data_IF_054784704976
#
_entry.id   IF_054784704976
#
_cell.length_a   1.000
_cell.length_b   1.000
_cell.length_c   1.000
_cell.angle_alpha   90.00
_cell.angle_beta   90.00
_cell.angle_gamma   90.00
#
_symmetry.space_group_name_H-M   'P 1'
#
loop_
_entity.id
_entity.type
_entity.pdbx_description
1 polymer ?
#
# COMPACT_ATOMS: atom_id res chain seq x y z
N UNK A 1 14.17 43.47 40.99
CA UNK A 1 12.67 42.31 40.60
C UNK A 1 12.79 41.79 39.57
N UNK A 2 13.03 42.78 38.29
CA UNK A 2 13.04 41.85 37.43
C UNK A 2 13.55 41.14 36.71
N UNK A 3 14.81 40.94 37.07
CA UNK A 3 16.33 39.65 37.09
C UNK A 3 15.65 38.44 37.40
N UNK A 4 14.77 38.36 38.50
CA UNK A 4 14.10 37.15 38.62
C UNK A 4 12.86 37.00 38.29
N UNK A 5 12.59 37.55 37.00
CA UNK A 5 11.07 37.21 36.78
C UNK A 5 11.67 37.14 35.00
N UNK A 6 12.95 37.36 34.50
CA UNK A 6 13.35 36.42 33.54
C UNK A 6 13.62 35.07 33.66
N UNK A 7 14.36 35.00 34.88
CA UNK A 7 14.74 33.59 35.24
C UNK A 7 13.62 32.37 36.13
N UNK A 8 12.38 33.19 36.13
CA UNK A 8 11.26 32.52 36.43
C UNK A 8 10.78 31.51 34.74
N UNK A 9 10.45 32.72 34.32
CA UNK A 9 9.91 32.27 32.88
C UNK A 9 10.64 31.36 31.64
N UNK A 10 11.66 31.48 31.83
CA UNK A 10 12.71 30.54 31.11
C UNK A 10 13.31 28.86 31.89
N UNK A 11 12.62 29.24 33.67
CA UNK A 11 12.46 27.41 33.85
C UNK A 11 10.96 27.48 33.28
N UNK A 12 10.33 28.14 33.66
CA UNK A 12 8.84 27.55 33.00
C UNK A 12 8.99 27.31 31.52
N UNK A 13 9.27 27.37 30.71
CA UNK A 13 9.66 27.47 29.24
C UNK A 13 10.72 25.94 29.65
N UNK A 14 11.23 25.82 29.39
CA UNK A 14 12.50 24.96 30.25
C UNK A 14 12.14 23.61 30.94
N UNK A 15 10.65 23.67 31.95
CA UNK A 15 9.97 22.91 32.57
C UNK A 15 8.91 22.18 31.79
N UNK A 16 8.30 22.99 30.00
CA UNK A 16 7.30 22.86 29.63
C UNK A 16 7.85 21.54 28.54
N UNK A 17 9.17 22.06 28.40
CA UNK A 17 9.95 20.98 27.62
C UNK A 17 10.22 19.47 28.14
N UNK A 18 9.08 19.13 28.88
CA UNK A 18 9.61 17.65 29.42
C UNK A 18 10.19 16.63 28.10
N UNK A 19 11.31 16.29 29.00
CA UNK A 19 12.22 15.29 28.46
C UNK A 19 11.09 14.48 28.53
N UNK A 20 9.98 13.86 27.48
CA UNK A 20 9.68 12.86 27.39
C UNK A 20 9.88 12.23 26.08
N UNK A 21 10.83 12.70 25.48
CA UNK A 21 11.70 12.33 23.77
C UNK A 21 11.85 10.58 24.04
N UNK A 22 11.07 10.07 24.25
CA UNK A 22 10.73 8.78 23.64
C UNK A 22 12.15 8.62 22.74
N UNK A 23 12.81 7.60 23.18
CA UNK A 23 14.54 7.73 22.60
C UNK A 23 13.62 6.81 20.82
N UNK A 24 14.24 8.03 19.96
CA UNK A 24 14.05 7.89 18.73
C UNK A 24 14.03 6.18 18.19
N UNK A 25 12.90 5.73 18.73
CA UNK A 25 12.81 4.39 17.83
C UNK A 25 12.61 3.81 16.76
N UNK A 26 13.06 4.64 15.91
CA UNK A 26 13.17 4.25 14.30
C UNK A 26 14.35 3.01 14.21
N UNK A 27 13.60 1.89 13.71
CA UNK A 27 14.38 1.02 13.17
C UNK A 27 14.05 -0.01 12.14
N UNK A 28 15.20 0.22 10.69
CA UNK A 28 14.80 -0.03 9.27
C UNK A 28 14.66 -1.87 9.71
N UNK A 29 13.46 -2.04 8.95
CA UNK A 29 12.54 -3.05 8.87
C UNK A 29 13.53 -4.12 7.79
N UNK A 30 14.07 -3.44 7.19
CA UNK A 30 14.88 -4.43 6.49
C UNK A 30 17.14 -4.89 7.23
N UNK A 31 17.18 -4.07 7.49
CA UNK A 31 18.55 -3.79 7.70
C UNK A 31 18.43 -3.56 9.63
N UNK A 32 17.90 -3.32 10.44
CA UNK A 32 18.02 -2.85 11.44
C UNK A 32 18.57 -1.69 12.14
N UNK A 33 19.07 -0.79 11.12
CA UNK A 33 19.85 0.52 11.20
C UNK A 33 19.22 1.45 12.00
N UNK A 34 19.50 2.45 12.97
CA UNK A 34 18.55 3.16 13.56
C UNK A 34 19.20 4.59 12.47
N UNK A 35 19.74 4.47 11.58
CA UNK A 35 20.19 6.02 10.67
C UNK A 35 19.11 5.83 9.37
N UNK A 36 18.33 7.24 9.67
CA UNK A 36 17.73 7.55 8.57
C UNK A 36 17.12 9.19 8.14
N UNK A 37 16.81 9.47 7.03
CA UNK A 37 16.48 10.82 6.57
C UNK A 37 15.16 10.85 6.57
N UNK A 38 14.60 11.85 7.15
CA UNK A 38 13.06 11.92 7.30
C UNK A 38 13.05 12.94 5.37
N UNK A 39 11.73 12.06 4.74
CA UNK A 39 11.02 12.23 3.19
C UNK A 39 10.30 12.96 3.76
N UNK A 40 9.32 12.79 4.34
CA UNK A 40 7.73 13.23 4.53
C UNK A 40 7.27 13.17 5.46
N UNK A 41 7.04 14.83 6.04
CA UNK A 41 6.25 14.47 7.78
C UNK A 41 4.86 14.82 7.61
N UNK A 42 3.51 13.75 7.43
CA UNK A 42 2.42 14.07 7.46
C UNK A 42 1.89 14.46 8.93
N UNK A 43 2.85 14.55 10.06
CA UNK A 43 1.95 14.70 11.15
C UNK A 43 1.18 13.34 12.04
N UNK A 44 -0.01 13.43 12.47
CA UNK A 44 -0.83 12.65 13.29
C UNK A 44 -2.20 12.08 12.20
N UNK A 45 -1.88 11.13 11.65
CA UNK A 45 -3.57 11.22 10.60
C UNK A 45 -4.07 10.08 11.01
N UNK A 46 -6.01 9.64 11.25
CA UNK A 46 -6.79 8.47 11.45
C UNK A 46 -5.80 7.42 10.95
N UNK A 47 -6.24 6.24 11.46
CA UNK A 47 -6.11 4.59 10.36
C UNK A 47 -6.71 4.64 9.45
N UNK A 48 -6.49 4.37 8.20
CA UNK A 48 -6.54 4.76 6.79
C UNK A 48 -8.61 4.33 6.67
N UNK A 49 -8.53 2.57 7.51
CA UNK A 49 -9.69 1.67 7.36
C UNK A 49 -10.32 1.52 8.67
N UNK A 50 -10.30 2.77 9.68
CA UNK A 50 -11.41 2.91 11.07
C UNK A 50 -12.18 4.19 10.37
N UNK A 51 -13.30 3.80 9.43
CA UNK A 51 -14.44 4.26 9.30
C UNK A 51 -15.41 4.32 10.41
N UNK A 52 -16.11 5.62 10.93
CA UNK A 52 -17.30 5.52 12.16
C UNK A 52 -18.58 5.81 11.75
N UNK A 53 -18.96 5.22 12.80
CA UNK A 53 -20.60 5.21 12.41
C UNK A 53 -21.16 6.67 12.68
N UNK A 54 -20.91 7.63 13.19
CA UNK A 54 -21.09 8.87 13.80
C UNK A 54 -19.96 9.50 14.39
N UNK A 55 -19.99 11.15 14.40
CA UNK A 55 -19.27 11.90 14.54
C UNK A 55 -18.87 11.89 16.25
N UNK A 56 -19.22 11.11 17.01
CA UNK A 56 -18.94 10.75 18.83
C UNK A 56 -18.13 9.86 18.70
N UNK A 57 -18.35 8.87 17.70
CA UNK A 57 -16.93 7.71 17.57
C UNK A 57 -15.86 8.13 18.05
N UNK A 58 -15.18 7.52 19.07
CA UNK A 58 -13.94 7.74 19.45
C UNK A 58 -12.68 7.32 18.86
N UNK A 59 -13.21 5.97 17.67
CA UNK A 59 -12.13 5.56 16.68
C UNK A 59 -11.85 6.97 15.91
N UNK A 60 -12.01 8.06 15.26
CA UNK A 60 -11.50 9.24 15.15
C UNK A 60 -10.18 10.10 16.26
N UNK A 61 -10.21 9.79 17.28
CA UNK A 61 -9.60 10.25 17.96
C UNK A 61 -8.11 9.22 18.05
N UNK A 62 -8.33 8.35 17.46
CA UNK A 62 -6.82 7.17 16.95
C UNK A 62 -6.10 8.22 15.84
N UNK A 63 -5.63 9.24 16.09
CA UNK A 63 -4.37 9.74 15.25
C UNK A 63 -3.29 9.13 15.65
N UNK A 64 -2.49 8.60 14.70
CA UNK A 64 -1.42 8.44 14.86
C UNK A 64 -0.15 8.95 13.91
N UNK A 65 1.02 9.12 14.26
CA UNK A 65 1.97 9.58 13.52
C UNK A 65 2.39 8.65 12.42
N UNK A 66 2.46 9.88 10.95
CA UNK A 66 2.74 9.34 10.23
C UNK A 66 3.77 10.09 8.70
N UNK A 67 4.96 9.59 9.38
CA UNK A 67 6.01 10.05 8.42
C UNK A 67 6.59 9.30 7.57
N UNK A 68 7.54 9.37 6.03
CA UNK A 68 7.93 8.23 5.43
C UNK A 68 9.40 8.92 5.75
N UNK A 69 10.49 8.37 5.69
CA UNK A 69 11.81 7.75 5.90
C UNK A 69 12.39 6.84 5.23
N UNK A 70 13.76 7.45 5.07
CA UNK A 70 14.59 6.93 3.84
C UNK A 70 15.73 6.16 5.10
N UNK A 71 16.30 4.80 5.04
CA UNK A 71 17.37 4.18 5.74
C UNK A 71 18.65 4.49 5.14
N UNK A 72 19.45 5.19 6.15
CA UNK A 72 20.69 5.44 5.39
C UNK A 72 22.15 4.60 4.78
N UNK A 73 21.15 3.39 5.26
CA UNK A 73 22.06 1.75 5.35
C UNK A 73 21.71 0.61 4.06
N UNK A 74 20.79 1.05 3.86
CA UNK A 74 20.03 -0.05 2.60
C UNK A 74 19.07 0.41 1.76
N UNK A 75 19.07 2.37 1.95
CA UNK A 75 17.95 2.72 1.07
C UNK A 75 16.65 2.40 1.21
N UNK A 76 16.28 1.54 1.99
CA UNK A 76 14.72 1.34 1.96
C UNK A 76 13.72 2.45 2.60
N UNK A 77 12.85 3.07 1.87
CA UNK A 77 11.65 3.55 2.44
C UNK A 77 10.79 3.21 3.14
N UNK A 78 10.20 3.37 4.02
CA UNK A 78 9.31 3.24 5.01
C UNK A 78 8.71 4.86 5.84
N UNK A 79 7.86 3.72 6.31
CA UNK A 79 6.98 4.73 7.55
C UNK A 79 8.12 4.69 8.80
N UNK A 80 8.15 6.09 9.70
CA UNK A 80 8.82 5.94 10.58
C UNK A 80 8.31 4.79 12.15
N UNK A 81 7.23 5.25 12.08
CA UNK A 81 6.75 4.66 13.10
C UNK A 81 5.43 3.89 12.74
N UNK A 82 5.43 2.52 13.54
CA UNK A 82 4.77 1.23 13.54
C UNK A 82 3.70 1.62 14.22
N UNK A 83 2.38 1.61 13.97
CA UNK A 83 0.87 1.31 14.34
C UNK A 83 0.91 -0.55 14.92
N UNK A 84 0.36 -0.63 16.35
CA UNK A 84 0.40 -2.20 16.72
C UNK A 84 -1.12 -2.56 15.44
N UNK A 85 -0.43 -4.22 15.01
CA UNK A 85 -1.27 -4.49 13.65
C UNK A 85 -2.51 -5.11 14.53
N UNK A 86 -2.88 -5.34 15.86
CA UNK A 86 -4.22 -5.61 15.85
C UNK A 86 -4.96 -4.68 15.54
N UNK A 87 -4.54 -3.30 16.18
CA UNK A 87 -5.38 -2.27 15.65
C UNK A 87 -5.34 -1.72 14.33
N UNK A 88 -4.32 -1.84 13.54
CA UNK A 88 -4.66 -2.75 11.79
C UNK A 88 -5.58 -3.67 11.09
N UNK A 89 -5.31 -4.50 11.33
CA UNK A 89 -6.13 -5.40 10.96
C UNK A 89 -7.51 -6.27 11.76
N UNK A 90 -7.80 -5.17 12.56
CA UNK A 90 -8.95 -6.18 13.88
C UNK A 90 -10.38 -6.08 12.96
N UNK A 91 -10.13 -5.02 11.66
CA UNK A 91 -11.04 -5.36 10.59
C UNK A 91 -11.16 -5.47 9.20
N UNK A 92 -10.42 -6.02 8.64
CA UNK A 92 -10.17 -5.76 7.47
C UNK A 92 -10.91 -6.42 6.16
N UNK A 93 -10.81 -5.14 5.35
CA UNK A 93 -12.52 -5.23 4.37
C UNK A 93 -12.12 -5.72 3.20
N UNK A 94 -10.61 -5.50 2.88
CA UNK A 94 -10.26 -5.75 1.45
C UNK A 94 -10.25 -7.02 0.95
N UNK A 95 -10.77 -7.51 -0.42
CA UNK A 95 -10.98 -8.67 -0.79
C UNK A 95 -10.28 -8.76 -2.46
N UNK A 96 -9.84 -8.97 -2.78
CA UNK A 96 -9.15 -8.83 -4.39
C UNK A 96 -10.28 -9.57 -4.93
N UNK A 97 -11.08 -10.46 -4.54
CA UNK A 97 -12.08 -10.82 -5.90
C UNK A 97 -13.24 -9.69 -6.23
N UNK A 98 -13.40 -8.77 -5.05
CA UNK A 98 -13.97 -7.80 -5.14
C UNK A 98 -13.50 -6.20 -6.36
N UNK A 99 -13.08 -6.27 -7.26
CA UNK A 99 -12.08 -5.50 -7.90
C UNK A 99 -12.15 -6.41 -9.61
N UNK A 100 -12.64 -5.73 -10.43
CA UNK A 100 -12.63 -6.32 -11.74
C UNK A 100 -11.41 -6.19 -12.27
N UNK A 101 -10.20 -4.91 -11.93
CA UNK A 101 -9.20 -5.18 -12.39
C UNK A 101 -8.13 -5.93 -11.68
N UNK A 102 -8.50 -6.10 -10.79
CA UNK A 102 -7.12 -6.59 -9.58
C UNK A 102 -7.78 -8.20 -10.37
N UNK A 103 -8.94 -8.72 -10.68
CA UNK A 103 -9.32 -10.05 -11.12
C UNK A 103 -8.48 -10.28 -12.50
N UNK A 104 -8.64 -9.59 -13.34
CA UNK A 104 -8.29 -9.16 -14.92
C UNK A 104 -6.10 -9.56 -14.66
N UNK A 105 -5.78 -8.53 -13.78
CA UNK A 105 -4.85 -8.63 -13.15
C UNK A 105 -4.23 -9.99 -13.41
N UNK A 106 -4.87 -10.31 -12.20
CA UNK A 106 -4.77 -11.82 -11.34
C UNK A 106 -4.55 -13.23 -12.59
N UNK A 107 -5.23 -12.65 -13.40
CA UNK A 107 -5.81 -14.02 -14.73
C UNK A 107 -4.57 -13.43 -15.23
N UNK A 108 -4.10 -12.28 -15.97
CA UNK A 108 -2.99 -12.31 -17.05
C UNK A 108 -1.59 -12.86 -16.19
N UNK A 109 -1.55 -12.74 -14.98
CA UNK A 109 -0.52 -12.62 -14.33
C UNK A 109 -0.33 -14.54 -14.27
N UNK A 110 -1.61 -15.30 -13.69
CA UNK A 110 -1.76 -16.52 -13.81
C UNK A 110 -1.12 -17.58 -15.00
N UNK A 111 -2.25 -16.73 -16.05
CA UNK A 111 -1.61 -17.11 -17.73
C UNK A 111 -0.28 -16.97 -18.17
N UNK A 112 0.53 -15.57 -17.32
CA UNK A 112 2.51 -15.47 -17.65
C UNK A 112 2.76 -16.75 -17.48
N UNK A 113 2.92 -16.80 -15.79
CA UNK A 113 3.55 -17.49 -15.06
C UNK A 113 3.17 -19.34 -15.80
N UNK A 114 2.14 -19.69 -15.72
CA UNK A 114 1.70 -20.72 -16.43
C UNK A 114 2.46 -20.99 -18.06
N UNK A 115 2.56 -20.16 -18.62
CA UNK A 115 3.18 -20.24 -19.99
C UNK A 115 4.82 -20.64 -19.82
N UNK A 116 4.98 -20.07 -18.77
CA UNK A 116 6.55 -20.49 -18.41
C UNK A 116 6.61 -21.89 -17.60
N UNK A 117 5.86 -22.29 -16.35
CA UNK A 117 5.90 -23.02 -15.80
C UNK A 117 5.28 -24.42 -15.72
N UNK A 118 3.88 -24.21 -16.48
CA UNK A 118 3.13 -25.40 -16.36
C UNK A 118 2.95 -26.45 -17.44
N UNK A 119 4.20 -25.67 -18.40
CA UNK A 119 4.98 -27.09 -19.86
C UNK A 119 5.22 -28.17 -18.95
N UNK A 120 5.71 -27.87 -18.10
CA UNK A 120 6.45 -29.52 -17.40
C UNK A 120 5.51 -30.91 -17.48
N UNK A 121 6.31 -32.07 -17.61
CA UNK A 121 5.46 -33.22 -17.41
C UNK A 121 5.52 -33.71 -16.04
N UNK A 122 5.83 -33.10 -15.43
CA UNK A 122 5.31 -32.88 -13.58
C UNK A 122 4.86 -31.56 -12.91
N UNK A 123 3.60 -31.42 -12.69
CA UNK A 123 3.41 -29.77 -12.38
C UNK A 123 4.07 -29.36 -11.23
N UNK A 124 4.59 -28.54 -10.99
CA UNK A 124 5.47 -28.15 -9.89
C UNK A 124 4.19 -27.66 -8.78
N UNK A 125 5.03 -27.54 -7.42
CA UNK A 125 4.49 -27.16 -6.20
C UNK A 125 4.28 -25.70 -6.00
N UNK A 126 3.24 -25.53 -6.19
CA UNK A 126 3.47 -23.36 -5.94
C UNK A 126 3.18 -23.13 -4.43
N UNK A 127 3.04 -22.56 -3.93
CA UNK A 127 2.69 -21.57 -2.43
C UNK A 127 2.26 -20.36 -2.86
N UNK A 128 1.80 -19.66 -2.65
CA UNK A 128 1.23 -18.42 -2.19
C UNK A 128 1.20 -17.89 -1.25
N UNK A 129 2.23 -16.69 -0.49
CA UNK A 129 1.88 -15.80 0.48
C UNK A 129 0.95 -14.76 0.61
N UNK A 130 0.42 -14.57 1.79
CA UNK A 130 -0.66 -13.54 1.88
C UNK A 130 -1.96 -14.27 0.72
N UNK A 131 -2.07 -15.62 0.62
CA UNK A 131 -2.77 -15.93 -0.57
C UNK A 131 -4.55 -15.23 -0.64
N UNK A 132 -4.72 -14.53 0.45
CA UNK A 132 -6.38 -13.66 0.49
C UNK A 132 -7.13 -15.17 0.44
N UNK A 133 -8.25 -14.76 -0.33
CA UNK A 133 -9.52 -15.65 -0.58
C UNK A 133 -9.06 -16.75 -1.27
N UNK A 134 -7.87 -16.64 -2.03
CA UNK A 134 -7.09 -18.04 -2.60
C UNK A 134 -7.37 -17.64 -3.96
N UNK A 135 -8.15 -16.54 -4.39
CA UNK A 135 -8.62 -16.54 -5.84
C UNK A 135 -7.29 -16.89 -6.72
N UNK A 136 -6.31 -16.54 -6.75
CA UNK A 136 -4.99 -16.45 -7.36
C UNK A 136 -4.61 -18.04 -7.81
N UNK A 137 -4.31 -18.68 -6.52
CA UNK A 137 -4.52 -20.37 -6.10
C UNK A 137 -5.57 -20.65 -7.08
N UNK A 138 -6.89 -20.37 -7.49
CA UNK A 138 -7.58 -21.37 -7.93
C UNK A 138 -7.37 -21.63 -9.58
N UNK A 139 -6.45 -20.70 -10.06
CA UNK A 139 -6.10 -20.87 -11.24
C UNK A 139 -5.49 -21.86 -11.77
N UNK A 140 -4.24 -22.15 -10.63
CA UNK A 140 -3.41 -23.25 -10.80
C UNK A 140 -3.97 -24.63 -10.26
N UNK A 141 -4.16 -24.52 -9.25
CA UNK A 141 -5.52 -26.09 -9.03
C UNK A 141 -6.35 -26.10 -10.07
N UNK A 142 -6.90 -25.20 -11.02
CA UNK A 142 -7.91 -25.72 -12.26
C UNK A 142 -6.72 -26.20 -13.23
N UNK A 143 -5.75 -25.58 -13.31
CA UNK A 143 -4.89 -26.35 -14.31
C UNK A 143 -3.92 -27.47 -13.65
N UNK A 144 -3.83 -27.93 -12.88
CA UNK A 144 -3.29 -29.57 -12.17
C UNK A 144 -2.20 -29.42 -10.87
N UNK A 145 -1.90 -28.08 -10.75
CA UNK A 145 -1.18 -28.17 -9.49
C UNK A 145 -0.93 -28.37 -8.39
N UNK A 146 -0.26 -28.71 -7.51
CA UNK A 146 -0.17 -28.71 -6.06
C UNK A 146 0.09 -27.66 -5.84
N UNK A 147 -0.99 -26.79 -4.83
CA UNK A 147 -0.73 -25.73 -4.28
C UNK A 147 -1.52 -25.22 -2.80
N UNK A 148 -0.76 -24.11 -2.16
CA UNK A 148 -0.58 -23.91 -0.93
C UNK A 148 -0.52 -22.37 -0.90
N UNK A 149 -1.72 -22.25 0.44
CA UNK A 149 -1.52 -20.78 0.65
C UNK A 149 -1.37 -20.56 1.67
N UNK A 150 -0.66 -19.27 2.36
CA UNK A 150 -0.57 -18.88 3.73
C UNK A 150 -1.23 -17.59 3.76
N UNK A 151 -2.26 -17.53 4.98
CA UNK A 151 -2.84 -16.44 5.11
C UNK A 151 -3.26 -15.97 6.28
N UNK A 152 -3.15 -14.79 7.36
CA UNK A 152 -3.41 -14.89 8.41
C UNK A 152 -4.94 -14.38 8.70
N UNK A 153 -5.45 -14.25 7.61
CA UNK A 153 -7.29 -13.44 7.86
C UNK A 153 -7.88 -14.60 7.79
N UNK A 154 -9.70 -14.47 8.15
CA UNK A 154 -10.50 -15.42 7.86
C UNK A 154 -10.34 -16.20 6.43
N UNK A 155 -9.82 -15.06 5.60
CA UNK A 155 -10.02 -15.78 3.96
C UNK A 155 -9.48 -17.19 4.13
N UNK A 156 -8.33 -17.59 4.85
CA UNK A 156 -7.59 -19.10 4.62
C UNK A 156 -8.83 -20.14 5.25
N UNK A 157 -9.91 -20.34 5.40
CA UNK A 157 -10.70 -20.49 6.64
C UNK A 157 -11.28 -20.88 5.06
N UNK A 158 -12.32 -19.98 4.27
CA UNK A 158 -13.41 -19.01 3.20
C UNK A 158 -12.67 -20.50 1.77
N UNK A 159 -10.83 -20.21 1.51
CA UNK A 159 -10.69 -20.72 0.53
C UNK A 159 -10.59 -22.23 0.87
N UNK A 160 -10.33 -22.82 2.07
CA UNK A 160 -10.21 -24.07 2.46
C UNK A 160 -11.86 -24.78 2.35
N UNK A 161 -12.79 -24.09 2.59
CA UNK A 161 -14.33 -24.45 1.95
C UNK A 161 -14.32 -24.55 0.67
N UNK A 162 -13.53 -23.85 -0.09
CA UNK A 162 -13.77 -23.99 -1.41
C UNK A 162 -12.47 -24.90 -2.03
N UNK A 163 -12.24 -25.83 -1.45
CA UNK A 163 -11.00 -26.69 -1.64
C UNK A 163 -10.18 -26.06 -1.90
N UNK A 164 -8.69 -24.57 -1.53
CA UNK A 164 -8.12 -24.42 -1.66
C UNK A 164 -6.69 -24.47 -0.56
N UNK A 165 -5.97 -25.79 0.03
CA UNK A 165 -5.49 -25.82 0.93
C UNK A 165 -4.82 -24.40 1.30
N UNK A 166 -4.83 -23.81 2.63
CA UNK A 166 -4.44 -23.08 2.66
C UNK A 166 -4.33 -22.78 4.42
N UNK A 167 -3.37 -22.02 4.81
CA UNK A 167 -2.50 -22.30 6.68
C UNK A 167 -3.01 -20.85 7.16
N UNK A 168 -3.95 -20.88 8.30
CA UNK A 168 -4.16 -19.56 8.75
C UNK A 168 -3.03 -19.21 9.51
N UNK A 169 -1.93 -18.90 9.19
CA UNK A 169 -1.09 -17.94 10.10
C UNK A 169 -0.03 -17.09 9.35
N UNK A 170 0.79 -16.09 10.20
CA UNK A 170 1.68 -15.17 9.46
C UNK A 170 2.72 -15.94 8.87
N UNK A 171 3.05 -15.60 7.48
CA UNK A 171 4.49 -16.29 6.79
C UNK A 171 5.46 -15.93 7.41
N UNK A 172 6.62 -17.26 7.52
CA UNK A 172 7.68 -16.67 8.30
C UNK A 172 8.17 -17.90 8.53
N UNK A 173 9.77 -18.04 9.22
CA UNK A 173 10.35 -18.97 9.44
C UNK A 173 9.82 -20.56 10.01
N UNK A 174 8.65 -19.74 10.84
CA UNK A 174 8.18 -20.85 11.75
C UNK A 174 6.95 -22.02 11.32
N UNK A 175 6.09 -20.88 10.46
CA UNK A 175 4.91 -21.50 9.98
C UNK A 175 6.10 -22.45 8.22
N UNK A 176 6.98 -21.94 7.58
CA UNK A 176 7.86 -22.72 6.69
C UNK A 176 8.28 -23.93 7.66
N UNK A 177 8.74 -24.50 8.63
CA UNK A 177 9.25 -25.27 9.58
C UNK A 177 7.99 -26.42 8.98
N UNK A 178 6.79 -26.16 9.66
CA UNK A 178 5.35 -26.56 9.64
C UNK A 178 5.20 -27.43 8.39
N UNK A 179 5.58 -26.41 7.61
CA UNK A 179 5.48 -26.71 6.11
C UNK A 179 6.28 -28.35 5.68
N UNK A 180 7.29 -27.89 6.05
CA UNK A 180 8.71 -28.75 5.39
C UNK A 180 8.39 -30.42 6.42
N UNK A 181 7.65 -29.97 6.70
CA UNK A 181 7.37 -31.43 8.29
C UNK A 181 6.00 -32.17 7.45
N UNK A 182 5.91 -32.02 6.20
CA UNK A 182 4.80 -32.20 5.57
C UNK A 182 4.89 -32.36 3.65
N UNK A 183 5.41 -31.09 3.61
CA UNK A 183 5.72 -30.98 2.20
C UNK A 183 6.51 -30.78 1.75
N UNK A 184 7.45 -31.48 0.55
CA UNK A 184 8.63 -30.63 -0.07
C UNK A 184 8.70 -28.98 -0.19
N UNK A 185 10.07 -28.72 -1.13
CA UNK A 185 9.98 -27.40 -1.37
C UNK A 185 9.43 -27.26 -2.50
N UNK A 186 8.56 -25.90 -2.31
CA UNK A 186 7.73 -25.24 -3.95
C UNK A 186 9.18 -25.17 -5.24
N UNK A 187 8.70 -25.38 -6.15
CA UNK A 187 9.34 -24.96 -7.39
C UNK A 187 9.11 -23.31 -7.58
N UNK A 188 7.25 -23.15 -6.97
CA UNK A 188 7.29 -21.52 -7.82
C UNK A 188 6.43 -21.13 -6.36
N UNK A 189 6.81 -20.04 -5.82
CA UNK A 189 6.33 -19.18 -4.96
C UNK A 189 5.77 -18.05 -5.28
N UNK A 190 4.61 -17.41 -5.09
CA UNK A 190 4.02 -16.34 -5.45
C UNK A 190 3.67 -15.20 -4.13
N UNK A 191 4.14 -14.17 -4.35
CA UNK A 191 3.68 -13.05 -2.99
C UNK A 191 3.15 -11.73 -3.38
N UNK A 192 2.01 -11.53 -3.32
CA UNK A 192 1.42 -10.00 -4.09
C UNK A 192 1.23 -9.20 -3.19
N UNK A 193 1.90 -7.92 -3.41
CA UNK A 193 1.25 -6.71 -2.18
C UNK A 193 1.48 -6.69 -0.72
N UNK A 194 2.42 -7.80 -0.41
CA UNK A 194 2.89 -8.31 0.92
C UNK A 194 3.71 -7.96 1.50
N UNK A 195 5.12 -7.59 1.21
CA UNK A 195 6.37 -7.39 1.36
C UNK A 195 6.15 -5.77 1.96
N UNK A 196 5.09 -4.34 1.27
CA UNK A 196 4.97 -3.49 1.55
C UNK A 196 4.39 -3.31 2.80
N UNK A 197 4.14 -4.52 3.55
CA UNK A 197 2.72 -4.62 4.90
C UNK A 197 3.61 -5.46 6.18
N UNK A 198 4.52 -5.71 5.65
CA UNK A 198 4.91 -6.71 6.65
C UNK A 198 5.82 -5.96 7.60
N UNK A 199 5.14 -6.11 8.99
CA UNK A 199 6.28 -5.52 10.09
C UNK A 199 7.70 -6.11 10.58
N UNK A 200 7.53 -7.74 10.09
CA UNK A 200 8.54 -8.88 10.21
C UNK A 200 9.01 -8.70 9.03
N UNK A 201 9.54 -8.03 7.95
CA UNK A 201 9.90 -7.98 6.48
C UNK A 201 11.41 -8.93 6.38
N UNK A 202 12.35 -8.65 7.69
CA UNK A 202 13.42 -9.69 7.79
C UNK A 202 12.83 -11.39 8.02
N UNK A 203 11.68 -11.88 8.56
CA UNK A 203 11.12 -13.34 8.85
C UNK A 203 10.79 -13.42 8.06
N UNK A 204 9.96 -12.73 7.09
CA UNK A 204 8.72 -13.03 5.61
C UNK A 204 9.73 -13.23 4.77
N UNK A 205 11.36 -12.43 4.64
CA UNK A 205 12.26 -13.18 3.29
C UNK A 205 13.05 -14.44 3.84
N UNK A 206 13.52 -14.56 5.10
CA UNK A 206 13.81 -15.46 5.55
C UNK A 206 13.41 -16.89 5.23
N UNK A 207 11.56 -16.76 5.60
CA UNK A 207 10.96 -17.47 5.32
C UNK A 207 10.86 -18.16 4.03
N UNK A 208 10.88 -17.12 3.03
CA UNK A 208 10.58 -17.21 1.56
C UNK A 208 11.82 -18.07 0.74
N UNK A 209 13.18 -17.23 1.29
CA UNK A 209 14.35 -18.20 1.25
C UNK A 209 14.87 -19.93 1.41
N UNK A 210 14.17 -19.82 2.96
CA UNK A 210 14.08 -21.46 3.63
C UNK A 210 13.10 -22.09 2.71
N UNK A 211 11.80 -22.08 2.42
CA UNK A 211 10.86 -22.75 1.58
C UNK A 211 11.19 -22.84 0.05
N UNK A 212 11.60 -22.01 -0.05
CA UNK A 212 12.19 -21.99 -1.90
C UNK A 212 13.09 -23.21 -2.28
N UNK A 213 12.65 -24.14 -3.21
CA UNK A 213 13.50 -24.90 -3.42
C UNK A 213 15.07 -24.41 -4.11
N UNK A 214 16.08 -25.61 -4.50
CA UNK A 214 17.36 -24.74 -4.97
C UNK A 214 17.47 -24.28 -6.03
N UNK A 215 15.97 -24.75 -7.12
CA UNK A 215 16.47 -24.13 -8.67
C UNK A 215 15.00 -23.70 -8.64
N UNK A 216 14.47 -22.96 -7.16
CA UNK A 216 12.37 -22.40 -7.31
C UNK A 216 12.96 -21.02 -7.75
N UNK A 217 11.95 -20.16 -8.51
CA UNK A 217 11.48 -19.21 -8.60
C UNK A 217 10.34 -18.38 -7.52
N UNK A 218 10.86 -17.15 -6.77
CA UNK A 218 10.14 -16.81 -6.31
C UNK A 218 9.39 -15.23 -6.81
N UNK A 219 8.02 -15.36 -7.34
CA UNK A 219 7.76 -13.72 -8.04
C UNK A 219 6.70 -13.15 -6.94
N UNK A 220 7.29 -12.07 -7.03
CA UNK A 220 6.95 -11.23 -5.94
C UNK A 220 6.12 -9.29 -7.13
N UNK A 221 5.42 -9.30 -6.81
CA UNK A 221 4.30 -8.53 -6.81
C UNK A 221 4.27 -7.15 -6.02
N UNK A 222 4.60 -6.08 -6.05
CA UNK A 222 4.87 -4.86 -5.48
C UNK A 222 4.99 -3.17 -5.91
N UNK A 223 3.91 -2.47 -5.51
CA UNK A 223 4.41 -0.95 -5.79
C UNK A 223 5.48 -0.45 -6.12
N UNK A 224 5.46 -0.17 -6.84
CA UNK A 224 7.26 0.76 -7.43
C UNK A 224 7.24 2.36 -6.67
N UNK A 225 8.10 2.18 -5.72
CA UNK A 225 8.78 3.38 -5.20
C UNK A 225 9.00 4.64 -6.00
N UNK A 226 9.61 4.42 -7.02
CA UNK A 226 9.43 5.68 -7.95
C UNK A 226 8.16 6.12 -8.16
N UNK A 227 7.17 5.36 -8.68
CA UNK A 227 5.98 6.32 -8.56
C UNK A 227 5.08 6.80 -7.38
N UNK A 228 5.63 6.68 -6.44
CA UNK A 228 5.55 8.17 -5.28
C UNK A 228 5.92 9.03 -5.52
N UNK A 229 7.55 9.48 -6.43
CA UNK A 229 8.09 10.51 -6.70
C UNK A 229 7.76 11.12 -7.95
N UNK A 230 7.37 9.78 -9.20
CA UNK A 230 6.95 10.64 -10.55
C UNK A 230 5.69 11.03 -10.56
N UNK A 231 4.45 10.37 -10.02
CA UNK A 231 3.14 10.98 -10.18
C UNK A 231 2.85 11.27 -8.66
N UNK A 232 3.43 11.46 -7.75
CA UNK A 232 3.24 12.10 -6.35
C UNK A 232 2.15 11.58 -5.56
N UNK A 233 2.15 9.91 -5.69
CA UNK A 233 1.29 8.74 -5.34
C UNK A 233 1.58 8.84 -3.29
N UNK A 234 1.55 10.27 -2.77
CA UNK A 234 1.77 10.52 -1.30
C UNK A 234 0.73 9.50 -0.35
N UNK A 235 -0.63 10.27 -0.69
CA UNK A 235 -1.40 9.37 -0.07
C UNK A 235 -1.36 7.58 -0.18
N UNK A 236 -0.53 6.97 -1.26
CA UNK A 236 -0.31 5.49 -0.72
C UNK A 236 0.52 5.74 0.47
N UNK A 237 1.18 6.45 1.45
CA UNK A 237 1.20 6.69 2.42
C UNK A 237 0.37 6.45 3.44
N UNK A 238 0.16 5.65 4.18
CA UNK A 238 -0.69 5.06 5.55
C UNK A 238 0.00 3.68 6.12
N UNK A 239 -0.87 3.70 7.47
CA UNK A 239 -0.32 3.25 7.94
C UNK A 239 0.18 1.31 7.99
N UNK A 240 -0.59 0.89 7.13
CA UNK A 240 -0.35 -0.15 6.73
C UNK A 240 0.81 -0.99 5.35
N UNK A 241 0.90 0.47 5.17
CA UNK A 241 2.08 0.69 3.86
C UNK A 241 3.32 0.46 4.68
N UNK A 242 3.57 -0.28 5.48
CA UNK A 242 5.21 0.10 6.19
C UNK A 242 6.39 -0.10 5.41
N UNK A 243 6.83 -0.46 4.06
CA UNK A 243 7.55 -0.31 3.43
C UNK A 243 7.27 -0.06 1.87
N UNK A 244 8.36 0.71 1.07
CA UNK A 244 8.44 1.60 -0.09
C UNK A 244 9.30 0.94 -0.75
N UNK A 245 9.52 -0.22 -1.65
CA UNK A 245 10.73 -0.61 -2.54
C UNK A 245 11.14 -0.05 -3.69
N UNK A 246 12.02 0.20 -3.90
CA UNK A 246 13.16 0.16 -5.48
C UNK A 246 13.91 -1.16 -5.45
N UNK A 247 13.81 -1.54 -6.64
CA UNK A 247 15.21 -2.30 -7.12
C UNK A 247 16.39 -2.19 -6.42
N UNK A 248 16.82 -1.27 -6.19
CA UNK A 248 17.97 -1.44 -5.35
C UNK A 248 18.35 -1.90 -3.98
N UNK A 249 16.65 -1.13 -2.99
CA UNK A 249 16.59 -1.76 -1.84
C UNK A 249 15.96 -3.01 -1.76
N UNK A 250 15.37 -3.59 -2.54
CA UNK A 250 15.52 -5.24 -2.78
C UNK A 250 16.65 -5.99 -2.59
N UNK A 251 17.89 -5.38 -3.92
CA UNK A 251 18.60 -5.89 -4.14
C UNK A 251 19.57 -5.76 -2.44
N UNK A 252 19.44 -5.08 -1.86
CA UNK A 252 20.44 -4.66 -0.90
C UNK A 252 19.97 -5.53 0.73
N UNK A 253 18.07 -5.83 0.24
CA UNK A 253 17.65 -6.70 1.30
C UNK A 253 17.95 -7.97 1.09
N UNK A 254 17.78 -8.56 -0.02
CA UNK A 254 17.80 -10.24 -0.75
C UNK A 254 19.13 -10.51 -0.78
N UNK A 255 20.47 -9.46 -0.99
CA UNK A 255 21.62 -10.19 -0.65
C UNK A 255 21.74 -10.24 0.69
N UNK A 256 21.07 -10.25 1.74
CA UNK A 256 21.60 -10.44 3.52
C UNK A 256 20.70 -12.28 3.24
N UNK A 257 19.67 -12.50 2.26
CA UNK A 257 19.23 -13.73 2.69
C UNK A 257 19.77 -14.60 1.45
N UNK A 258 21.07 -14.79 0.58
CA UNK A 258 21.47 -15.24 -0.46
C UNK A 258 20.51 -15.56 -1.21
N UNK A 259 19.92 -14.49 -1.64
CA UNK A 259 18.67 -14.29 -3.13
C UNK A 259 19.00 -13.52 -3.79
N UNK A 260 18.44 -12.93 -5.15
CA UNK A 260 19.03 -12.57 -6.16
C UNK A 260 17.68 -12.16 -7.01
N UNK A 261 17.53 -11.23 -7.93
CA UNK A 261 16.36 -10.93 -8.88
C UNK A 261 17.13 -11.09 -10.13
N UNK A 262 16.56 -11.90 -10.77
CA UNK A 262 16.40 -12.76 -12.44
C UNK A 262 16.52 -12.08 -13.32
N UNK A 263 14.51 -11.31 -13.37
CA UNK A 263 13.52 -10.90 -13.97
C UNK A 263 13.21 -9.47 -13.13
N UNK A 264 13.12 -8.09 -13.92
CA UNK A 264 12.03 -7.16 -13.23
C UNK A 264 11.08 -6.51 -14.22
N UNK A 265 9.70 -6.77 -14.09
CA UNK A 265 9.12 -6.31 -15.59
C UNK A 265 8.57 -4.84 -14.14
N UNK A 266 8.08 -3.88 -15.19
CA UNK A 266 6.99 -2.73 -14.76
C UNK A 266 5.52 -3.39 -15.29
N UNK A 267 4.55 -2.80 -14.52
CA UNK A 267 3.60 -2.85 -14.68
C UNK A 267 2.43 -1.93 -13.85
N UNK A 268 1.42 -1.52 -14.81
CA UNK A 268 0.48 -0.06 -14.53
C UNK A 268 -0.25 -0.26 -13.22
N UNK A 269 -0.43 -1.91 -12.91
CA UNK A 269 -1.47 -2.46 -12.02
C UNK A 269 -0.99 -1.40 -10.54
N UNK A 270 -2.34 -1.11 -9.57
CA UNK A 270 -2.09 -0.08 -8.50
C UNK A 270 -1.19 1.24 -8.67
N UNK A 271 -1.17 1.66 -9.89
CA UNK A 271 -0.79 3.15 -9.93
C UNK A 271 0.76 2.76 -10.51
N UNK A 272 1.51 1.65 -10.63
CA UNK A 272 2.78 1.14 -10.79
C UNK A 272 3.67 0.56 -10.15
N UNK A 273 3.73 -0.93 -10.41
CA UNK A 273 4.28 -2.12 -9.51
C UNK A 273 5.21 -2.42 -10.43
N UNK A 274 6.08 -3.33 -9.50
CA UNK A 274 6.98 -4.34 -10.39
C UNK A 274 6.58 -5.76 -9.83
N UNK A 275 6.95 -6.39 -11.02
CA UNK A 275 6.72 -8.02 -10.81
C UNK A 275 8.19 -8.16 -10.57
N UNK A 276 8.90 -9.35 -10.08
CA UNK A 276 10.24 -9.21 -9.69
C UNK A 276 10.34 -11.08 -9.48
N UNK A 277 11.17 -11.47 -10.41
CA UNK A 277 11.39 -12.72 -10.41
C UNK A 277 12.83 -13.21 -9.19
N UNK A 278 12.95 -13.68 -8.64
CA UNK A 278 13.66 -14.05 -7.24
C UNK A 278 14.40 -15.37 -7.22
N UNK A 279 15.61 -15.74 -7.21
CA UNK A 279 15.83 -17.10 -6.99
C UNK A 279 17.08 -17.14 -6.03
N UNK A 280 17.70 -18.32 -5.61
CA UNK A 280 18.76 -18.37 -4.52
C UNK A 280 20.17 -17.71 -5.57
N UNK A 281 21.09 -17.28 -5.05
CA UNK A 281 22.35 -16.10 -5.15
C UNK A 281 22.77 -16.84 -6.22
N UNK A 282 23.33 -18.54 -6.15
CA UNK A 282 23.92 -19.66 -6.51
C UNK A 282 23.34 -19.95 -8.02
N UNK A 283 21.97 -19.60 -8.35
CA UNK A 283 21.58 -20.26 -9.83
C UNK A 283 22.26 -19.84 -10.87
N UNK A 284 22.32 -20.05 -11.59
CA UNK A 284 22.65 -19.93 -13.18
C UNK A 284 22.16 -19.03 -13.95
N UNK A 285 20.91 -18.44 -13.76
CA UNK A 285 20.23 -17.69 -14.50
C UNK A 285 20.72 -16.00 -14.06
N UNK A 286 20.68 -15.55 -15.32
CA UNK A 286 21.35 -13.77 -15.80
C UNK A 286 20.63 -12.99 -14.97
N UNK A 287 20.84 -12.00 -14.30
CA UNK A 287 19.88 -10.97 -14.24
C UNK A 287 19.58 -10.07 -15.17
N UNK A 288 18.48 -9.60 -15.29
CA UNK A 288 17.87 -8.27 -16.79
C UNK A 288 17.33 -7.11 -15.88
N UNK A 289 18.01 -6.81 -14.40
CA UNK A 289 17.37 -5.60 -14.24
C UNK A 289 18.68 -4.35 -14.07
N UNK A 290 19.76 -4.65 -14.34
CA UNK A 290 20.70 -3.36 -15.18
C UNK A 290 20.13 -2.26 -16.05
N UNK A 291 19.25 -2.85 -16.35
CA UNK A 291 18.26 -1.30 -17.17
C UNK A 291 17.77 -0.16 -15.85
N UNK A 292 16.98 -1.29 -15.31
CA UNK A 292 16.18 -0.48 -14.11
C UNK A 292 17.40 0.31 -12.95
N UNK A 293 18.17 -0.33 -13.18
CA UNK A 293 19.49 -0.09 -12.02
C UNK A 293 19.86 1.21 -11.84
N UNK A 294 20.26 1.54 -13.38
CA UNK A 294 20.97 2.38 -14.09
C UNK A 294 19.78 3.44 -14.32
N UNK A 295 18.52 3.27 -14.37
CA UNK A 295 17.38 4.37 -14.35
C UNK A 295 17.69 4.90 -12.75
N UNK A 296 17.40 4.14 -11.57
CA UNK A 296 16.99 4.41 -10.41
C UNK A 296 18.81 5.30 -9.91
N UNK A 297 19.87 4.68 -10.18
CA UNK A 297 20.71 5.50 -9.97
C UNK A 297 20.86 6.52 -10.60
N UNK A 298 20.45 7.04 -12.10
CA UNK A 298 20.59 8.11 -12.91
C UNK A 298 19.57 9.17 -12.25
N UNK A 299 18.56 8.93 -11.99
CA UNK A 299 17.35 9.59 -11.21
C UNK A 299 17.67 9.62 -9.63
N UNK A 300 18.78 9.33 -8.89
CA UNK A 300 19.40 8.94 -7.48
C UNK A 300 17.98 8.47 -6.66
N UNK A 301 16.86 7.84 -7.26
CA UNK A 301 15.82 7.19 -6.53
C UNK A 301 16.36 6.64 -5.35
N UNK A 302 17.45 5.88 -5.02
CA UNK A 302 17.98 5.40 -3.86
C UNK A 302 19.42 6.22 -2.96
N UNK A 303 18.96 7.69 -3.18
CA UNK A 303 19.86 8.55 -2.06
C UNK A 303 18.95 9.77 -1.81
N UNK A 304 19.27 10.52 -0.56
CA UNK A 304 18.68 11.81 0.09
C UNK A 304 17.79 12.24 -0.84
N UNK A 305 19.51 13.06 -1.97
CA UNK A 305 18.90 14.14 -2.81
C UNK A 305 17.68 14.13 -3.59
N UNK A 306 17.64 12.20 -3.62
CA UNK A 306 16.75 12.14 -4.95
C UNK A 306 15.14 12.68 -4.50
N UNK A 307 15.29 12.56 -3.08
CA UNK A 307 13.64 12.95 -1.98
C UNK A 307 13.90 14.32 -1.55
N UNK A 308 14.87 15.30 -1.94
CA UNK A 308 14.59 16.90 -1.69
C UNK A 308 13.52 17.72 -1.64
N UNK A 309 13.07 17.25 -2.83
CA UNK A 309 12.22 18.12 -3.29
C UNK A 309 10.50 17.34 -2.66
N UNK A 310 10.56 15.85 -2.79
CA UNK A 310 9.53 15.42 -2.31
C UNK A 310 8.52 15.94 -1.94
N UNK A 311 8.56 16.52 -0.30
CA UNK A 311 7.88 16.85 0.52
C UNK A 311 7.34 18.61 -0.21
N UNK A 312 8.38 19.03 -0.93
CA UNK A 312 7.45 20.65 -1.55
C UNK A 312 6.54 20.50 -2.33
N UNK A 313 7.25 19.51 -3.38
CA UNK A 313 5.98 18.98 -3.92
C UNK A 313 4.53 18.47 -3.50
N UNK A 314 4.82 17.74 -2.16
CA UNK A 314 3.52 16.96 -2.22
C UNK A 314 2.66 18.41 -0.91
N UNK A 315 3.21 19.30 -0.57
CA UNK A 315 2.85 20.57 0.48
C UNK A 315 1.90 21.98 -1.07
N UNK A 316 2.88 21.76 -1.88
CA UNK A 316 2.14 22.37 -3.38
C UNK A 316 0.44 21.98 -4.08
N UNK A 317 1.25 20.36 -3.88
CA UNK A 317 -0.28 19.84 -4.49
C UNK A 317 -1.23 19.61 -3.58
N UNK A 318 -1.04 19.53 -2.26
CA UNK A 318 -1.63 20.02 -1.00
C UNK A 318 -2.70 21.00 -1.23
N UNK A 319 -2.12 22.16 -1.11
CA UNK A 319 -2.69 23.86 -1.44
C UNK A 319 -3.01 24.05 -2.68
N UNK A 320 -2.47 23.00 -3.67
CA UNK A 320 -3.16 23.62 -5.20
C UNK A 320 -4.55 23.00 -5.05
N UNK A 321 -4.85 21.36 -4.31
CA UNK A 321 -6.48 20.73 -4.67
C UNK A 321 -6.73 21.53 -3.50
N UNK A 322 -6.82 21.94 -2.07
CA UNK A 322 -7.56 22.66 -1.61
C UNK A 322 -8.18 23.98 -2.06
N UNK A 323 -7.40 24.41 -2.64
CA UNK A 323 -7.58 25.98 -3.65
C UNK A 323 -8.39 25.36 -4.66
N UNK A 324 -8.30 24.71 -5.57
CA UNK A 324 -8.99 23.85 -6.92
C UNK A 324 -10.98 24.02 -5.99
N UNK A 325 -11.03 23.32 -5.03
CA UNK A 325 -11.95 22.31 -4.41
C UNK A 325 -13.08 24.17 -3.64
N UNK A 326 -12.02 24.93 -3.28
CA UNK A 326 -12.50 25.84 -2.26
C UNK A 326 -12.93 27.09 -3.63
N UNK A 327 -12.21 26.77 -4.76
CA UNK A 327 -12.89 27.74 -5.75
C UNK A 327 -14.12 27.42 -6.36
N UNK A 328 -14.32 26.27 -6.71
CA UNK A 328 -15.04 25.13 -7.38
C UNK A 328 -16.96 25.69 -5.88
N UNK A 329 -16.46 25.88 -4.60
CA UNK A 329 -17.13 25.48 -3.72
C UNK A 329 -17.84 27.43 -3.98
N UNK A 330 -16.94 28.22 -3.82
CA UNK A 330 -17.00 30.07 -3.86
C UNK A 330 -18.05 29.78 -5.40
N UNK A 331 -17.81 29.62 -6.46
CA UNK A 331 -18.51 29.98 -7.43
C UNK A 331 -20.03 28.92 -7.38
N UNK A 332 -20.10 28.15 -6.58
CA UNK A 332 -21.43 27.48 -5.86
C UNK A 332 -21.73 26.15 -6.56
N UNK A 333 -20.51 25.35 -6.70
CA UNK A 333 -20.62 24.41 -7.84
C UNK A 333 -20.40 23.05 -6.29
N UNK A 334 -21.45 21.73 -6.40
CA UNK A 334 -21.61 20.87 -5.93
C UNK A 334 -20.38 19.72 -6.26
N UNK A 335 -19.15 19.47 -5.20
CA UNK A 335 -18.12 18.22 -5.37
C UNK A 335 -18.68 17.23 -4.38
N UNK A 336 -18.54 16.42 -4.59
CA UNK A 336 -18.95 14.86 -4.18
C UNK A 336 -17.38 14.30 -4.69
N UNK A 337 -16.98 13.44 -3.91
CA UNK A 337 -15.65 12.05 -4.24
C UNK A 337 -16.43 10.83 -4.45
N UNK A 338 -15.65 10.30 -5.19
CA UNK A 338 -15.80 8.40 -5.48
C UNK A 338 -14.84 7.40 -5.40
N UNK A 339 -14.84 6.58 -4.80
CA UNK A 339 -14.16 5.84 -4.41
C UNK A 339 -13.62 6.01 -3.00
N UNK A 340 -13.87 5.20 -2.14
CA UNK A 340 -13.67 4.99 -0.10
C UNK A 340 -12.39 4.61 0.37
N UNK A 341 -10.90 4.78 -0.65
CA UNK A 341 -9.91 3.79 -0.72
C UNK A 341 -9.20 4.43 0.46
N UNK A 342 -8.47 3.13 1.39
CA UNK A 342 -7.81 3.99 2.59
C UNK A 342 -6.49 5.08 2.15
N UNK A 343 -5.77 4.74 0.96
CA UNK A 343 -4.85 5.97 0.33
C UNK A 343 -5.93 7.15 0.00
N UNK A 344 -6.96 7.51 -0.02
CA UNK A 344 -8.33 8.49 -0.19
C UNK A 344 -8.18 9.45 1.23
N UNK A 345 -8.05 8.40 2.32
CA UNK A 345 -8.72 9.22 3.64
C UNK A 345 -7.53 9.34 4.16
N UNK A 346 -6.18 9.20 3.87
CA UNK A 346 -4.77 9.88 3.78
C UNK A 346 -4.54 11.20 3.46
N UNK A 347 -4.73 11.27 2.13
CA UNK A 347 -4.87 12.30 1.44
C UNK A 347 -6.36 13.50 1.82
N UNK A 348 -7.45 13.08 2.16
CA UNK A 348 -8.42 14.15 2.55
C UNK A 348 -7.76 14.31 4.00
N UNK A 349 -7.44 13.38 5.13
CA UNK A 349 -6.98 14.08 6.31
C UNK A 349 -5.32 15.03 6.56
N UNK A 350 -4.42 14.84 5.26
CA UNK A 350 -3.90 15.30 5.22
C UNK A 350 -3.65 16.94 4.89
N UNK A 351 -4.57 17.14 3.66
CA UNK A 351 -5.31 18.17 3.04
C UNK A 351 -6.34 18.85 3.57
N UNK A 352 -6.79 18.35 4.92
CA UNK A 352 -8.04 18.84 5.15
C UNK A 352 -9.28 19.28 4.96
N UNK A 353 -9.63 17.87 3.81
CA UNK A 353 -10.75 18.17 3.00
C UNK A 353 -11.77 17.48 4.00
N UNK A 354 -12.63 18.40 4.37
CA UNK A 354 -14.15 17.81 4.99
C UNK A 354 -15.15 18.00 3.83
N UNK A 355 -16.66 17.78 4.56
CA UNK A 355 -18.11 17.89 4.15
C UNK A 355 -18.24 19.03 3.84
N UNK A 356 -17.49 19.95 3.79
CA UNK A 356 -17.70 21.32 3.41
C UNK A 356 -16.76 22.36 2.22
N UNK A 357 -16.50 20.52 1.34
CA UNK A 357 -15.67 21.23 0.52
C UNK A 357 -16.15 19.75 -0.47
N UNK A 358 -16.46 18.68 0.42
CA UNK A 358 -16.39 17.27 -0.21
C UNK A 358 -18.02 16.61 0.35
N UNK A 359 -18.81 16.88 -0.27
CA UNK A 359 -20.44 16.49 0.78
C UNK A 359 -20.17 15.01 0.66
N UNK A 360 -19.93 14.18 -0.06
CA UNK A 360 -20.11 13.09 0.19
C UNK A 360 -19.07 11.96 -0.60
N UNK A 361 -18.82 10.62 -0.32
CA UNK A 361 -17.84 9.84 -0.92
C UNK A 361 -18.55 8.55 -1.24
N UNK A 362 -19.05 8.17 -3.03
CA UNK A 362 -19.46 7.18 -2.80
C UNK A 362 -18.67 5.92 -2.92
N UNK A 363 -18.98 4.98 -2.42
CA UNK A 363 -18.36 3.69 -2.52
C UNK A 363 -19.06 2.34 -3.60
N UNK A 364 -18.46 1.61 -3.68
CA UNK A 364 -19.73 0.35 -4.38
C UNK A 364 -19.77 -0.99 -3.72
N UNK A 365 -18.83 -0.73 -2.45
CA UNK A 365 -18.66 -1.37 -0.98
C UNK A 365 -19.50 -1.22 0.09
N UNK A 366 -20.40 -2.27 -0.16
CA UNK A 366 -22.16 -1.96 0.85
C UNK A 366 -21.47 -2.02 2.27
N UNK A 367 -20.45 -2.61 2.95
CA UNK A 367 -19.87 -2.34 4.17
C UNK A 367 -19.37 -1.15 4.18
N UNK A 368 -18.85 -0.32 3.89
CA UNK A 368 -18.66 1.37 4.09
C UNK A 368 -20.30 1.90 3.99
N UNK A 369 -20.78 1.69 3.22
CA UNK A 369 -22.17 2.44 3.28
C UNK A 369 -22.93 3.28 4.52
N UNK A 370 -23.14 4.10 4.67
CA UNK A 370 -23.39 4.83 6.12
C UNK A 370 -23.00 4.44 6.97
N UNK A 371 -21.54 4.80 6.80
CA UNK A 371 -20.09 5.21 7.62
C UNK A 371 -20.25 6.15 7.17
N UNK A 372 -18.74 7.20 8.35
CA UNK A 372 -18.08 8.52 7.71
C UNK A 372 -16.60 8.18 7.91
N UNK A 373 -16.25 8.68 6.08
CA UNK A 373 -14.74 8.85 6.30
C UNK A 373 -14.05 8.99 7.49
N UNK A 374 -13.00 8.23 8.18
CA UNK A 374 -12.16 8.68 9.06
C UNK A 374 -11.15 9.67 9.34
N UNK A 375 -11.40 10.77 10.53
CA UNK A 375 -10.89 12.32 10.50
C UNK A 375 -11.59 13.18 9.98
N UNK A 376 -12.31 13.34 8.56
CA UNK A 376 -12.99 14.24 8.11
C UNK A 376 -14.10 14.03 8.23
N UNK A 377 -14.66 13.24 8.18
CA UNK A 377 -16.47 12.84 8.41
C UNK A 377 -17.47 12.88 7.48
N UNK A 378 -16.76 12.73 6.24
CA UNK A 378 -17.38 12.96 4.57
C UNK A 378 -18.26 11.70 4.82
N UNK A 379 -19.43 11.38 4.91
CA UNK A 379 -20.66 10.27 4.53
C UNK A 379 -20.17 9.46 3.65
N UNK A 380 -20.48 8.11 3.67
CA UNK A 380 -19.88 7.29 2.48
C UNK A 380 -21.16 6.78 2.14
N UNK A 381 -21.57 7.24 1.04
CA UNK A 381 -23.01 6.51 0.12
C UNK A 381 -23.24 5.84 -0.80
N UNK A 382 -24.19 4.91 -1.42
CA UNK A 382 -24.26 4.08 -2.70
C UNK A 382 -23.74 5.07 -3.67
N UNK A 383 -23.36 4.48 -4.84
CA UNK A 383 -22.80 5.05 -6.35
C UNK A 383 -24.14 6.17 -6.79
N UNK A 384 -25.38 5.39 -6.22
CA UNK A 384 -26.79 6.03 -6.83
C UNK A 384 -27.11 7.23 -5.71
N UNK A 385 -27.05 6.97 -4.92
CA UNK A 385 -27.56 8.29 -3.26
C UNK A 385 -26.28 9.47 -4.28
N UNK A 386 -25.17 9.23 -4.57
CA UNK A 386 -24.15 10.04 -4.72
C UNK A 386 -25.02 10.97 -6.11
N UNK A 387 -24.88 10.64 -6.74
CA UNK A 387 -25.53 10.69 -8.48
C UNK A 387 -26.78 11.94 -7.77
N UNK A 388 -27.76 11.19 -7.17
CA UNK A 388 -29.30 11.91 -7.05
C UNK A 388 -28.90 13.12 -5.93
N UNK A 389 -27.86 13.44 -5.66
CA UNK A 389 -27.33 14.58 -5.09
C UNK A 389 -26.90 16.03 -6.09
N UNK A 390 -27.33 15.75 -7.15
CA UNK A 390 -26.72 15.73 -8.38
C UNK A 390 -25.43 17.29 -8.34
N UNK A 391 -24.64 16.16 -7.94
CA UNK A 391 -23.06 17.01 -8.20
C UNK A 391 -22.41 17.72 -9.44
N UNK A 392 -21.77 18.67 -9.31
CA UNK A 392 -21.37 18.93 -10.71
C UNK A 392 -19.74 18.77 -10.66
N UNK A 393 -19.09 18.44 -10.06
CA UNK A 393 -17.50 17.94 -10.07
C UNK A 393 -17.83 15.99 -9.33
N UNK A 394 -16.50 15.45 -9.82
CA UNK A 394 -16.40 14.28 -8.59
C UNK A 394 -15.48 14.11 -8.66
N UNK A 395 -14.05 13.75 -7.41
CA UNK A 395 -13.09 14.25 -7.06
C UNK A 395 -13.07 12.53 -7.02
N UNK A 396 -12.04 11.73 -8.11
CA UNK A 396 -11.67 10.70 -7.91
C UNK A 396 -10.72 10.41 -7.07
N UNK A 397 -11.33 9.44 -5.69
CA UNK A 397 -10.38 8.96 -4.98
C UNK A 397 -9.72 7.58 -4.90
N UNK A 398 -10.09 6.95 -5.74
CA UNK A 398 -9.70 5.63 -5.93
C UNK A 398 -8.86 5.49 -7.51
N UNK A 399 -7.94 6.78 -8.04
CA UNK A 399 -7.59 7.38 -9.28
C UNK A 399 -7.41 6.04 -9.80
N UNK A 400 -6.16 5.18 -9.35
CA UNK A 400 -5.73 4.09 -9.93
C UNK A 400 -6.80 2.75 -10.82
N UNK A 401 -8.41 3.40 -10.32
CA UNK A 401 -9.21 2.95 -11.41
C UNK A 401 -10.22 3.79 -12.15
N UNK A 402 -9.24 4.92 -12.28
CA UNK A 402 -9.70 6.10 -12.79
C UNK A 402 -11.06 5.88 -14.25
N UNK A 403 -10.61 4.95 -15.18
CA UNK A 403 -10.91 4.56 -16.70
C UNK A 403 -12.22 3.76 -15.86
N UNK A 404 -12.10 2.63 -15.48
CA UNK A 404 -13.49 1.90 -14.60
C UNK A 404 -14.36 3.04 -13.93
N UNK A 405 -13.83 3.78 -13.12
CA UNK A 405 -14.74 4.88 -12.51
C UNK A 405 -15.54 5.66 -13.43
N UNK A 406 -14.67 6.49 -14.63
CA UNK A 406 -15.33 7.23 -15.59
C UNK A 406 -16.54 6.64 -15.99
N UNK A 407 -16.04 5.41 -16.65
CA UNK A 407 -16.76 4.28 -17.41
C UNK A 407 -17.95 3.88 -16.42
N UNK A 408 -17.91 3.47 -15.39
CA UNK A 408 -19.83 3.30 -14.50
C UNK A 408 -20.20 4.52 -14.01
N UNK A 409 -19.78 5.84 -13.92
CA UNK A 409 -20.55 7.14 -13.90
C UNK A 409 -20.59 7.54 -14.74
N UNK A 410 -20.51 7.41 -16.29
CA UNK A 410 -20.94 7.36 -17.42
C UNK A 410 -21.89 6.92 -17.89
N UNK A 411 -22.17 5.70 -17.98
CA UNK A 411 -22.61 4.44 -18.31
C UNK A 411 -23.42 4.01 -17.66
N UNK A 412 -23.76 3.95 -16.54
CA UNK A 412 -24.71 3.38 -15.65
C UNK A 412 -24.92 4.53 -14.96
N UNK A 413 -25.04 5.13 -14.28
CA UNK A 413 -25.42 6.57 -13.42
C UNK A 413 -25.72 7.24 -14.37
N UNK A 414 -25.19 8.03 -15.61
CA UNK A 414 -25.57 9.16 -16.60
C UNK A 414 -25.14 10.29 -15.92
N UNK A 415 -24.16 10.44 -15.05
CA UNK A 415 -23.96 11.50 -15.00
C UNK A 415 -23.00 12.65 -16.05
N UNK A 416 -23.16 13.71 -15.82
CA UNK A 416 -23.22 14.54 -16.46
C UNK A 416 -21.65 15.85 -16.71
N UNK A 417 -21.32 15.90 -15.31
CA UNK A 417 -20.65 16.78 -14.85
C UNK A 417 -18.87 16.75 -15.00
N UNK A 418 -18.14 17.01 -14.49
CA UNK A 418 -16.93 16.74 -14.82
C UNK A 418 -16.53 15.76 -13.78
N UNK A 419 -14.71 15.12 -13.96
CA UNK A 419 -14.06 14.76 -12.50
C UNK A 419 -13.37 15.69 -12.06
N UNK A 420 -12.47 15.55 -11.23
CA UNK A 420 -11.20 15.88 -10.58
C UNK A 420 -10.56 14.72 -10.18
N UNK A 421 -8.97 14.76 -10.72
CA UNK A 421 -8.19 13.70 -10.80
C UNK A 421 -7.38 14.68 -9.18
N UNK A 422 -6.89 13.96 -8.63
CA UNK A 422 -6.40 14.56 -7.42
C UNK A 422 -5.00 14.75 -7.35
N UNK A 423 -4.18 13.83 -8.34
CA UNK A 423 -2.51 13.72 -8.38
C UNK A 423 -2.03 13.16 -9.93
N UNK A 424 -1.20 13.49 -10.43
CA UNK A 424 -0.02 14.21 -9.69
C UNK A 424 0.18 16.00 -9.35
N UNK A 425 -1.43 16.38 -10.10
CA UNK A 425 -1.43 17.70 -9.37
C UNK A 425 -3.03 17.34 -10.39
N UNK A 426 -3.72 18.24 -8.93
CA UNK A 426 -5.47 18.36 -9.16
C UNK A 426 -5.51 18.88 -10.87
N UNK A 427 -6.45 18.20 -11.23
CA UNK A 427 -6.90 18.34 -12.76
C UNK A 427 -8.19 17.74 -12.84
N UNK A 428 -9.16 19.25 -14.11
CA UNK A 428 -10.61 18.78 -14.09
C UNK A 428 -10.86 18.05 -15.97
N UNK A 429 -10.99 16.86 -15.43
CA UNK A 429 -11.31 16.34 -16.41
C UNK A 429 -12.47 15.95 -17.28
N UNK A 430 -13.27 15.63 -18.20
CA UNK A 430 -14.28 14.98 -18.85
C UNK A 430 -14.47 13.27 -18.68
#
# INVERSE_FOLDING_TARGET
MLRKLVTLGQKLINKKIGENKMADSFKCLACNSNKYHMVLDMGEVPLANAFVQNSEDTADQNREPLSLVMCLECDLLQIKDEVDRTKLFSNYLWMTSTSSGAKTHAENLSEHLWKRFGNNEKKPFLVEVASNDGFFLEHYRDAGFDILGVDPSNFAEEANARGLPSIRDFFGVDVVNKILETREKPEVMVARNVLGHSSELQDLVAGMQKLLSAEGTLVLELPYAYMLRAELQYDTIFHEHLSYLTVGSLHNLFKRYQLKITNVDFVHMNGGSLICEVMHENSKVASNDQAMLAFEKFIGLNTVNGWENFAKDVNKQRKDLVALLTDLKNKGHKVVSYGAAAKFMTMLNYCDIGPDLVAACGDANTRKQGLLCPGVHIPVVSPKELIDMSPDFILIGAWNFKDEIISVMRNKYNFKGEFIMPLPYPEIID
#
